data_IF_683032056730
#
_entry.id   IF_683032056730
#
_cell.length_a   1.000
_cell.length_b   1.000
_cell.length_c   1.000
_cell.angle_alpha   90.00
_cell.angle_beta   90.00
_cell.angle_gamma   90.00
#
_symmetry.space_group_name_H-M   'P 1'
#
loop_
_entity.id
_entity.type
_entity.pdbx_description
1 polymer ?
#
# COMPACT_ATOMS: atom_id res chain seq x y z
N UNK A 1 4.05 18.71 -6.68
CA UNK A 1 5.28 17.79 -6.53
C UNK A 1 3.94 16.24 -6.81
N UNK A 2 4.54 15.25 -8.13
CA UNK A 2 3.66 14.32 -8.75
C UNK A 2 3.20 13.32 -7.79
N UNK A 3 4.00 13.57 -6.30
CA UNK A 3 3.63 12.72 -5.04
C UNK A 3 3.33 12.94 -4.08
N UNK A 4 2.53 14.25 -4.12
CA UNK A 4 1.97 14.34 -3.47
C UNK A 4 0.85 14.33 -3.03
N UNK A 5 -0.37 13.24 -3.74
CA UNK A 5 -1.41 12.76 -3.35
C UNK A 5 -1.50 11.60 -2.54
N UNK A 6 -0.12 11.07 -2.96
CA UNK A 6 0.42 9.68 -2.52
C UNK A 6 0.59 9.98 -0.85
N UNK A 7 1.30 10.91 -0.87
CA UNK A 7 1.67 11.79 0.90
C UNK A 7 0.77 11.81 1.90
N UNK A 8 -0.62 12.50 1.01
CA UNK A 8 -1.58 13.17 1.58
C UNK A 8 -2.46 11.83 2.16
N UNK A 9 -2.50 10.91 1.20
CA UNK A 9 -3.17 9.32 1.47
C UNK A 9 -2.53 8.90 3.02
N UNK A 10 -1.24 8.60 2.61
CA UNK A 10 -0.33 8.20 3.88
C UNK A 10 -0.71 8.42 4.70
N UNK A 11 -0.21 9.89 4.91
CA UNK A 11 -0.94 10.83 6.79
C UNK A 11 -1.98 10.32 6.58
N UNK A 12 -3.23 10.29 5.75
CA UNK A 12 -4.81 10.30 6.61
C UNK A 12 -4.58 8.85 6.88
N UNK A 13 -4.06 7.83 6.79
CA UNK A 13 -4.62 6.07 7.01
C UNK A 13 -3.35 6.21 8.21
N UNK A 14 -1.88 6.90 8.29
CA UNK A 14 -1.50 7.18 9.28
C UNK A 14 -1.91 7.77 10.88
N UNK A 15 -2.47 8.92 10.64
CA UNK A 15 -3.45 9.20 11.23
C UNK A 15 -4.44 8.62 11.85
N UNK A 16 -5.07 8.01 10.94
CA UNK A 16 -6.47 7.42 11.80
C UNK A 16 -6.07 5.93 12.25
N UNK A 17 -4.86 5.13 11.78
CA UNK A 17 -4.28 4.51 12.27
C UNK A 17 -3.91 4.46 13.75
N UNK A 18 -3.38 6.12 14.10
CA UNK A 18 -2.51 6.28 15.11
C UNK A 18 -3.66 6.67 16.09
N UNK A 19 -4.70 6.93 15.74
CA UNK A 19 -6.23 7.13 16.29
C UNK A 19 -6.61 5.57 16.95
N UNK A 20 -6.81 5.02 16.32
CA UNK A 20 -6.86 3.60 16.11
C UNK A 20 -6.34 2.94 17.32
N UNK A 21 -5.08 2.64 17.51
CA UNK A 21 -4.30 2.31 18.08
C UNK A 21 -4.23 3.00 19.88
N UNK A 22 -4.33 4.25 19.86
CA UNK A 22 -4.28 5.08 20.94
C UNK A 22 -5.75 4.28 21.52
N UNK A 23 -6.77 4.19 20.84
CA UNK A 23 -8.60 3.98 21.77
C UNK A 23 -8.27 2.47 21.84
N UNK A 24 -7.40 1.41 21.19
CA UNK A 24 -7.70 -0.16 21.37
C UNK A 24 -6.36 -0.27 22.43
N UNK A 25 -5.42 0.00 22.32
CA UNK A 25 -3.89 -0.68 22.91
C UNK A 25 -3.77 0.42 24.32
N UNK A 26 -4.44 2.20 24.55
CA UNK A 26 -3.65 2.75 25.19
C UNK A 26 -2.38 3.85 24.74
N UNK A 27 -2.80 4.91 25.11
CA UNK A 27 -1.48 6.04 25.04
C UNK A 27 -0.09 5.84 25.06
N UNK A 28 -0.19 4.89 26.50
CA UNK A 28 1.61 4.32 26.10
C UNK A 28 1.99 3.43 25.21
N UNK A 29 1.15 2.19 24.93
CA UNK A 29 1.35 1.48 23.49
C UNK A 29 1.68 2.68 22.30
N UNK A 30 0.44 3.58 22.33
CA UNK A 30 1.04 4.17 21.01
C UNK A 30 1.66 5.24 21.10
N UNK A 31 2.45 5.48 21.93
CA UNK A 31 3.70 6.54 22.35
C UNK A 31 5.10 5.71 22.42
N UNK A 32 5.02 4.63 22.31
CA UNK A 32 5.91 3.37 22.40
C UNK A 32 5.88 3.41 20.50
N UNK A 33 5.24 3.16 19.78
CA UNK A 33 5.03 2.66 18.48
C UNK A 33 5.25 3.75 17.60
N UNK A 34 5.19 5.11 18.15
CA UNK A 34 5.77 6.64 17.87
C UNK A 34 6.56 6.86 18.00
N UNK A 35 7.47 6.58 19.24
CA UNK A 35 9.09 6.66 19.58
C UNK A 35 9.71 5.66 18.89
N UNK A 36 9.30 4.42 18.32
CA UNK A 36 10.21 3.73 17.33
C UNK A 36 9.83 4.28 16.07
N UNK A 37 9.12 4.60 15.60
CA UNK A 37 8.80 5.34 14.24
C UNK A 37 9.38 6.21 14.09
N UNK A 38 9.86 7.45 15.46
CA UNK A 38 10.24 8.76 15.11
C UNK A 38 12.06 7.97 14.82
N UNK A 39 11.97 7.76 15.92
CA UNK A 39 13.86 6.83 15.56
C UNK A 39 13.94 6.10 14.54
N UNK A 40 13.20 4.88 13.96
CA UNK A 40 13.57 4.77 12.57
C UNK A 40 13.61 6.19 11.01
N UNK A 41 12.51 6.73 11.36
CA UNK A 41 12.69 7.95 10.16
C UNK A 41 13.82 8.51 10.28
N UNK A 42 14.44 9.20 11.75
CA UNK A 42 15.40 9.82 11.84
C UNK A 42 16.88 8.96 11.42
N UNK A 43 17.07 7.58 11.92
CA UNK A 43 18.19 7.35 11.43
C UNK A 43 17.69 6.99 9.82
N UNK A 44 16.63 6.72 9.36
CA UNK A 44 16.49 6.56 7.59
C UNK A 44 17.15 7.95 7.04
N UNK A 45 17.01 9.61 7.46
CA UNK A 45 17.34 10.36 7.17
C UNK A 45 18.54 10.81 7.37
N UNK A 46 19.31 10.43 8.68
CA UNK A 46 20.42 10.76 8.77
C UNK A 46 21.02 10.01 8.24
N UNK A 47 21.31 8.52 8.32
CA UNK A 47 22.20 7.39 8.27
C UNK A 47 23.66 7.47 8.87
N UNK A 48 23.19 7.86 10.37
CA UNK A 48 24.24 7.99 11.54
C UNK A 48 23.79 6.82 12.49
N UNK A 49 25.27 5.98 12.44
CA UNK A 49 25.44 4.94 13.45
C UNK A 49 24.84 5.26 14.89
N UNK A 50 24.72 6.01 15.25
CA UNK A 50 24.89 6.76 16.48
C UNK A 50 22.34 6.54 16.76
N UNK A 51 22.42 7.28 15.50
CA UNK A 51 20.59 6.87 15.76
C UNK A 51 20.15 5.60 15.37
N UNK A 52 21.10 4.49 14.83
CA UNK A 52 21.42 3.18 14.35
C UNK A 52 21.09 2.37 15.57
N UNK A 53 22.35 2.41 16.73
CA UNK A 53 22.46 1.86 17.82
C UNK A 53 21.37 2.87 19.00
N UNK A 54 21.08 3.89 19.06
CA UNK A 54 19.77 4.41 19.69
C UNK A 54 18.55 3.24 19.12
N UNK A 55 17.91 3.49 18.10
CA UNK A 55 16.82 2.51 17.47
C UNK A 55 17.44 1.58 17.55
N UNK A 56 18.47 0.46 17.68
CA UNK A 56 18.48 -1.02 18.51
C UNK A 56 18.45 -1.15 19.61
N UNK A 57 18.68 -0.32 20.65
CA UNK A 57 18.52 -0.70 22.10
C UNK A 57 17.44 -0.02 22.43
N UNK A 58 16.95 0.80 21.55
CA UNK A 58 15.23 1.04 21.76
C UNK A 58 14.18 -0.68 21.62
N UNK A 59 14.66 -1.07 20.45
CA UNK A 59 14.04 -2.28 20.52
C UNK A 59 14.32 -3.32 21.05
N UNK A 60 15.76 -3.56 21.45
CA UNK A 60 15.96 -4.60 22.43
C UNK A 60 15.14 -4.86 23.42
N UNK A 61 15.18 -3.52 24.08
CA UNK A 61 14.34 -3.19 25.32
C UNK A 61 13.13 -3.33 25.47
N UNK A 62 12.42 -3.80 24.52
CA UNK A 62 10.74 -4.02 24.70
C UNK A 62 10.77 -5.05 25.03
N UNK A 63 9.55 -5.22 26.25
CA UNK A 63 9.11 -6.43 26.22
C UNK A 63 8.36 -7.37 25.04
N UNK A 64 7.94 -9.09 25.45
CA UNK A 64 7.27 -9.67 23.98
C UNK A 64 5.91 -9.15 24.08
N UNK A 65 5.37 -8.82 24.62
CA UNK A 65 4.17 -7.73 24.52
C UNK A 65 4.24 -6.74 23.57
N UNK A 66 5.08 -5.76 23.95
CA UNK A 66 5.50 -4.81 23.28
C UNK A 66 5.81 -4.47 21.65
N UNK A 67 6.78 -5.42 21.79
CA UNK A 67 7.50 -6.04 20.24
C UNK A 67 6.06 -6.27 19.41
N UNK A 68 4.98 -7.47 20.36
CA UNK A 68 4.47 -7.84 18.77
C UNK A 68 3.20 -7.07 18.79
N UNK A 69 2.98 -5.87 19.66
CA UNK A 69 2.24 -4.41 19.56
C UNK A 69 3.18 -3.66 18.54
N UNK A 70 4.44 -3.52 18.29
CA UNK A 70 5.32 -3.09 17.26
C UNK A 70 4.85 -3.53 16.22
N UNK A 71 5.50 -4.79 16.07
CA UNK A 71 5.17 -5.68 14.69
C UNK A 71 4.05 -5.29 14.43
N UNK A 72 2.72 -5.56 14.82
CA UNK A 72 1.16 -5.65 14.44
C UNK A 72 1.48 -4.18 13.49
N UNK A 73 1.67 -3.22 14.38
CA UNK A 73 1.53 -1.83 14.18
C UNK A 73 1.52 -1.24 12.90
N UNK A 74 3.13 -1.29 12.58
CA UNK A 74 3.83 -1.48 11.40
C UNK A 74 3.45 -2.41 10.04
N UNK A 75 3.07 -3.82 10.07
CA UNK A 75 2.70 -4.50 9.50
C UNK A 75 0.80 -3.98 9.15
N UNK A 76 -0.01 -3.43 9.91
CA UNK A 76 -1.00 -2.79 9.07
C UNK A 76 -0.57 -1.58 8.51
N UNK A 77 0.00 -0.52 8.93
CA UNK A 77 0.87 0.49 8.21
C UNK A 77 1.61 0.51 6.96
N UNK A 78 2.00 -0.72 6.46
CA UNK A 78 2.47 -1.04 5.64
C UNK A 78 1.14 -1.46 4.59
N UNK A 79 0.54 -2.51 4.95
CA UNK A 79 -0.85 -2.55 4.54
C UNK A 79 -1.24 -1.66 3.97
N UNK A 80 -1.71 -0.23 4.83
CA UNK A 80 -2.31 0.75 4.36
C UNK A 80 -1.53 1.60 2.98
N UNK A 81 -0.32 1.62 3.52
CA UNK A 81 0.33 2.38 2.46
C UNK A 81 0.41 1.76 1.06
N UNK A 82 0.07 0.30 0.90
CA UNK A 82 0.67 -0.25 -0.18
C UNK A 82 -1.11 -0.04 -0.92
N UNK A 83 -2.14 0.07 -0.25
CA UNK A 83 -3.48 0.64 -0.96
C UNK A 83 -3.27 1.86 -1.46
N UNK A 84 -2.53 2.49 -0.82
CA UNK A 84 -2.26 4.21 -1.17
C UNK A 84 -1.44 4.24 -2.46
N UNK A 85 -0.17 3.33 -2.38
CA UNK A 85 0.84 3.52 -3.69
C UNK A 85 0.21 2.73 -5.20
N UNK A 86 -1.51 1.43 -4.49
CA UNK A 86 -1.74 1.02 -5.58
C UNK A 86 -2.65 1.99 -6.16
N UNK A 87 -3.18 2.97 -5.36
CA UNK A 87 -4.21 3.86 -6.06
C UNK A 87 -3.40 5.25 -6.87
N UNK A 88 -2.39 5.19 -5.79
CA UNK A 88 -1.81 6.30 -6.64
C UNK A 88 -0.92 6.11 -8.10
N UNK A 89 -0.83 4.88 -8.53
CA UNK A 89 -0.33 4.22 -9.55
C UNK A 89 -1.19 4.32 -10.71
N UNK A 90 -2.48 4.08 -10.55
CA UNK A 90 -3.09 4.10 -10.98
C UNK A 90 -4.01 5.90 -11.07
N UNK A 91 -3.84 6.31 -10.14
CA UNK A 91 -3.74 7.68 -10.84
C UNK A 91 -2.70 8.18 -11.75
N UNK A 92 -1.84 8.04 -11.59
CA UNK A 92 -0.56 7.70 -12.50
C UNK A 92 -0.77 7.76 -14.33
N UNK A 93 -1.15 6.51 -13.95
CA UNK A 93 -1.67 5.56 -15.23
C UNK A 93 -2.63 6.37 -16.13
N UNK A 94 -3.88 6.90 -15.25
CA UNK A 94 -4.84 7.43 -16.01
C UNK A 94 -4.05 9.03 -16.20
N UNK A 95 -3.46 9.64 -15.56
CA UNK A 95 -2.65 10.99 -15.86
C UNK A 95 -1.79 10.61 -17.15
N UNK A 96 -1.18 9.94 -16.75
CA UNK A 96 -0.60 9.71 -18.45
C UNK A 96 -1.14 9.18 -20.03
N UNK A 97 -2.31 8.55 -19.70
CA UNK A 97 -3.08 8.41 -20.84
C UNK A 97 -3.93 9.63 -21.21
N UNK A 98 -4.65 10.49 -20.47
CA UNK A 98 -4.88 11.67 -20.27
C UNK A 98 -3.67 12.62 -21.05
N UNK A 99 -3.04 12.66 -20.62
CA UNK A 99 -1.81 13.79 -21.69
C UNK A 99 -1.54 13.11 -22.79
N UNK A 100 -1.98 12.34 -23.52
CA UNK A 100 -1.74 11.75 -25.01
C UNK A 100 -0.07 11.27 -24.67
N UNK A 101 0.23 10.85 -23.89
CA UNK A 101 2.11 10.32 -23.41
C UNK A 101 2.21 9.49 -24.54
N UNK A 102 3.72 9.39 -24.59
CA UNK A 102 3.89 8.08 -25.61
C UNK A 102 3.60 6.52 -25.08
N UNK A 103 3.45 5.13 -25.78
CA UNK A 103 3.55 3.84 -24.85
C UNK A 103 4.54 3.93 -23.97
N UNK A 104 4.34 3.36 -22.48
CA UNK A 104 4.93 2.67 -21.70
C UNK A 104 5.72 1.75 -22.04
N UNK A 105 7.13 1.14 -21.50
CA UNK A 105 7.83 0.05 -21.84
C UNK A 105 6.75 -1.21 -21.31
N UNK A 106 6.93 -2.07 -21.77
CA UNK A 106 6.02 -3.35 -21.11
C UNK A 106 4.50 -3.08 -21.98
N UNK A 107 4.27 -2.18 -22.72
CA UNK A 107 2.94 -1.88 -22.92
C UNK A 107 2.73 -2.52 -24.34
N UNK A 108 1.35 -3.33 -24.84
CA UNK A 108 1.16 -3.83 -25.78
C UNK A 108 1.24 -3.16 -27.45
N UNK A 109 0.53 -1.74 -26.77
CA UNK A 109 1.11 -0.59 -28.09
C UNK A 109 1.98 -0.60 -28.26
N UNK A 110 3.06 -0.53 -27.22
CA UNK A 110 4.54 -0.14 -27.46
C UNK A 110 5.24 -1.22 -28.52
N UNK A 111 5.01 -2.72 -28.28
CA UNK A 111 5.28 -4.07 -28.78
C UNK A 111 4.68 -3.77 -30.20
N UNK A 112 3.52 -3.34 -30.54
CA UNK A 112 3.00 -3.78 -31.77
C UNK A 112 3.53 -2.08 -32.88
N UNK A 113 3.67 -1.43 -31.72
CA UNK A 113 4.82 0.36 -32.54
C UNK A 113 5.89 -0.52 -32.88
N UNK A 114 6.49 -1.30 -32.08
CA UNK A 114 7.82 -1.63 -32.62
C UNK A 114 7.85 -3.02 -33.81
N UNK A 115 6.93 -3.59 -33.37
CA UNK A 115 6.55 -4.27 -34.65
C UNK A 115 6.23 -3.61 -36.09
N UNK A 116 5.60 -2.61 -36.37
CA UNK A 116 5.55 -1.87 -37.33
C UNK A 116 6.92 -1.04 -37.97
N UNK A 117 7.71 -0.66 -36.52
CA UNK A 117 8.76 0.11 -37.30
C UNK A 117 9.84 -1.19 -37.78
N UNK A 118 9.63 -2.33 -37.42
CA UNK A 118 10.73 -3.15 -37.82
C UNK A 118 9.83 -4.02 -39.43
N UNK A 119 8.75 -3.92 -39.77
CA UNK A 119 8.28 -3.96 -40.99
C UNK A 119 7.86 -5.41 -41.11
N UNK A 120 7.84 -6.04 -39.76
CA UNK A 120 7.04 -7.16 -39.73
C UNK A 120 5.68 -7.49 -40.31
N UNK A 121 5.51 -8.28 -41.30
CA UNK A 121 3.89 -8.37 -42.13
C UNK A 121 3.09 -9.32 -40.89
N UNK A 122 1.80 -9.08 -41.38
CA UNK A 122 0.79 -9.46 -40.68
C UNK A 122 0.62 -11.31 -40.55
N UNK A 123 1.12 -11.60 -41.45
CA UNK A 123 1.76 -13.27 -41.53
C UNK A 123 2.44 -13.71 -40.75
N UNK A 124 4.05 -13.11 -40.87
CA UNK A 124 4.50 -13.03 -39.58
C UNK A 124 4.49 -12.85 -38.38
N UNK A 125 3.51 -11.96 -37.81
CA UNK A 125 2.90 -11.43 -36.44
C UNK A 125 2.17 -12.94 -36.19
N UNK A 126 1.15 -13.52 -37.26
CA UNK A 126 -0.22 -14.33 -36.65
C UNK A 126 0.79 -15.35 -36.77
N UNK A 127 1.91 -16.37 -37.54
CA UNK A 127 2.28 -17.59 -37.16
C UNK A 127 2.91 -17.50 -35.90
N UNK A 128 3.62 -16.46 -35.37
CA UNK A 128 4.37 -16.17 -34.10
C UNK A 128 3.33 -16.62 -32.67
N UNK A 129 2.02 -15.48 -33.15
CA UNK A 129 1.14 -15.55 -31.95
C UNK A 129 0.55 -16.93 -32.24
N UNK A 130 0.03 -17.86 -33.21
CA UNK A 130 -0.17 -18.71 -33.17
C UNK A 130 0.86 -20.22 -32.54
N UNK A 131 2.07 -19.67 -32.54
CA UNK A 131 3.13 -20.22 -32.09
C UNK A 131 3.28 -20.42 -30.32
N UNK A 132 2.99 -19.23 -30.22
CA UNK A 132 3.49 -18.65 -28.81
C UNK A 132 2.54 -19.71 -27.85
N UNK A 133 3.58 -20.19 -26.59
CA UNK A 133 3.39 -20.64 -25.55
C UNK A 133 2.91 -19.84 -24.39
N UNK A 134 1.65 -19.37 -23.91
CA UNK A 134 2.05 -18.95 -22.33
C UNK A 134 1.38 -20.08 -21.32
N UNK A 135 2.66 -20.20 -20.83
CA UNK A 135 2.38 -21.41 -19.47
C UNK A 135 2.73 -20.20 -18.39
N UNK A 136 1.15 -20.43 -17.62
CA UNK A 136 1.48 -19.84 -16.18
C UNK A 136 2.21 -20.32 -15.28
N UNK A 137 3.46 -20.26 -14.49
CA UNK A 137 3.79 -21.46 -13.99
C UNK A 137 3.32 -20.88 -12.00
N UNK A 138 2.57 -21.87 -11.19
CA UNK A 138 2.12 -21.50 -9.99
C UNK A 138 3.40 -22.41 -8.98
N UNK A 139 3.48 -21.31 -8.67
CA UNK A 139 4.34 -22.18 -7.55
C UNK A 139 4.33 -22.35 -6.62
N UNK A 140 4.67 -23.59 -5.83
CA UNK A 140 4.12 -23.78 -4.51
C UNK A 140 4.86 -23.24 -3.24
N UNK A 141 4.98 -21.71 -3.43
CA UNK A 141 5.18 -20.58 -1.95
C UNK A 141 3.84 -20.65 -1.74
N UNK A 142 3.83 -20.62 -0.49
CA UNK A 142 2.37 -20.02 0.17
C UNK A 142 2.28 -18.58 0.14
N UNK A 143 2.32 -17.94 -1.72
CA UNK A 143 1.92 -16.57 -0.91
C UNK A 143 0.73 -16.32 0.10
N UNK A 144 1.32 -15.52 1.34
CA UNK A 144 0.47 -14.94 2.29
C UNK A 144 -1.02 -15.21 2.06
N UNK A 145 -1.74 -15.87 2.48
CA UNK A 145 -3.36 -16.24 2.79
C UNK A 145 -3.94 -15.25 3.77
N UNK A 146 -4.39 -14.42 3.01
CA UNK A 146 -5.10 -13.64 3.86
C UNK A 146 -6.54 -13.53 3.98
N UNK A 147 -6.94 -13.57 4.96
CA UNK A 147 -8.68 -13.99 5.42
C UNK A 147 -9.42 -12.99 4.41
N UNK A 148 -10.62 -13.53 3.96
CA UNK A 148 -11.38 -12.72 3.40
C UNK A 148 -11.61 -11.41 3.57
N UNK A 149 -12.18 -11.47 4.82
CA UNK A 149 -12.37 -9.86 5.52
C UNK A 149 -11.33 -9.34 5.43
N UNK A 150 -9.95 -9.59 5.54
CA UNK A 150 -9.20 -8.15 5.48
C UNK A 150 -8.97 -8.00 4.08
N UNK A 151 -9.40 -8.85 3.18
CA UNK A 151 -9.00 -8.28 1.78
C UNK A 151 -10.20 -7.60 1.70
N UNK A 152 -11.63 -7.66 1.75
CA UNK A 152 -13.01 -6.88 1.73
C UNK A 152 -12.37 -5.53 2.68
N UNK A 153 -12.36 -5.42 3.90
CA UNK A 153 -11.79 -4.41 4.39
C UNK A 153 -10.59 -3.47 3.33
N UNK A 154 -9.83 -3.95 2.99
CA UNK A 154 -8.64 -3.27 1.87
C UNK A 154 -9.70 -2.75 0.87
N UNK A 155 -10.11 -3.60 0.07
CA UNK A 155 -11.23 -3.01 -0.84
C UNK A 155 -11.78 -2.32 -0.93
N UNK A 156 -12.66 -1.64 0.47
CA UNK A 156 -13.65 -0.58 0.71
C UNK A 156 -12.42 0.40 1.01
N UNK A 157 -11.66 -0.06 1.84
CA UNK A 157 -10.12 1.12 2.01
C UNK A 157 -10.32 2.34 0.81
N UNK A 158 -9.42 1.03 -0.20
CA UNK A 158 -8.99 1.89 -1.39
C UNK A 158 -10.39 2.05 -2.14
N UNK A 159 -11.87 2.18 -1.91
CA UNK A 159 -13.14 3.06 -2.61
C UNK A 159 -12.74 4.27 -1.97
N UNK A 160 -13.16 4.18 -0.52
CA UNK A 160 -12.97 5.05 0.09
C UNK A 160 -11.74 6.20 -0.34
N UNK A 161 -10.88 5.79 -0.18
CA UNK A 161 -9.69 6.46 -0.71
C UNK A 161 -9.82 6.94 -2.16
N UNK A 162 -10.22 6.48 -3.07
CA UNK A 162 -10.56 6.67 -4.35
C UNK A 162 -11.54 8.26 -4.89
N UNK A 163 -12.70 7.47 -3.83
CA UNK A 163 -13.74 8.73 -3.49
C UNK A 163 -13.64 10.00 -3.34
N UNK A 164 -12.05 9.85 -2.34
CA UNK A 164 -11.89 11.64 -2.23
C UNK A 164 -11.29 12.07 -3.39
N UNK A 165 -10.90 11.55 -4.48
CA UNK A 165 -10.06 11.97 -5.74
C UNK A 165 -11.14 12.79 -6.66
N UNK A 166 -12.60 12.45 -5.83
CA UNK A 166 -13.38 13.36 -7.17
C UNK A 166 -13.52 15.28 -6.35
N UNK A 167 -13.55 16.04 -7.30
CA UNK A 167 -13.28 17.61 -7.29
C UNK A 167 -14.74 18.14 -6.29
N UNK A 168 -15.67 17.40 -6.15
CA UNK A 168 -16.89 17.99 -5.93
C UNK A 168 -17.68 17.04 -4.64
N UNK A 169 -16.88 17.21 -3.73
CA UNK A 169 -17.03 16.28 -2.06
C UNK A 169 -17.67 17.34 -1.29
N UNK A 170 -18.50 17.48 -1.01
CA UNK A 170 -18.69 18.21 0.28
C UNK A 170 -17.94 18.18 1.62
N UNK A 171 -18.03 19.20 2.44
CA UNK A 171 -17.48 19.22 4.00
C UNK A 171 -18.09 18.07 4.92
N UNK A 172 -19.06 17.29 4.38
CA UNK A 172 -19.81 16.47 4.76
C UNK A 172 -19.39 14.89 4.42
N UNK A 173 -19.83 14.96 3.07
CA UNK A 173 -19.25 13.76 2.32
C UNK A 173 -17.58 13.82 3.02
N UNK A 174 -17.25 14.50 3.14
CA UNK A 174 -15.42 13.67 3.37
C UNK A 174 -15.42 13.79 4.70
N UNK A 175 -15.81 14.12 5.52
CA UNK A 175 -16.21 14.01 6.96
C UNK A 175 -16.87 12.20 7.14
N UNK A 176 -17.65 11.81 6.74
CA UNK A 176 -18.34 10.58 6.33
C UNK A 176 -17.97 9.85 6.04
N UNK A 177 -17.00 10.28 4.69
CA UNK A 177 -15.64 8.90 4.14
C UNK A 177 -14.72 9.04 5.30
N UNK A 178 -14.10 9.92 5.93
CA UNK A 178 -13.14 9.76 6.73
C UNK A 178 -13.45 9.02 7.96
N UNK A 179 -14.87 9.29 8.37
CA UNK A 179 -15.69 8.63 9.94
C UNK A 179 -15.61 6.66 8.89
N UNK A 180 -15.67 6.47 7.58
CA UNK A 180 -15.98 5.19 7.28
C UNK A 180 -14.39 4.51 7.16
N UNK A 181 -13.52 5.70 6.74
CA UNK A 181 -12.53 5.18 6.67
C UNK A 181 -11.82 4.52 8.11
N UNK A 182 -11.93 5.13 9.50
CA UNK A 182 -11.58 4.97 10.86
C UNK A 182 -12.00 3.75 11.18
N UNK A 183 -13.76 3.59 10.99
CA UNK A 183 -14.21 2.36 11.34
C UNK A 183 -13.66 0.74 10.52
N UNK A 184 -13.01 1.12 9.22
CA UNK A 184 -12.36 -0.14 8.33
C UNK A 184 -11.12 -0.32 8.69
N UNK A 185 -10.33 0.58 9.34
CA UNK A 185 -9.32 0.56 10.06
C UNK A 185 -9.27 -0.13 11.01
N UNK A 186 -10.12 0.31 11.75
CA UNK A 186 -10.69 -0.60 13.07
C UNK A 186 -10.87 -1.89 13.39
N UNK A 187 -11.30 -2.51 12.28
CA UNK A 187 -11.66 -3.43 11.89
C UNK A 187 -11.37 -4.41 11.31
N UNK A 188 -10.18 -3.83 10.91
CA UNK A 188 -8.47 -4.28 10.18
C UNK A 188 -7.88 -4.64 11.71
N UNK A 189 -7.95 -3.73 12.30
CA UNK A 189 -6.98 -3.72 13.64
C UNK A 189 -7.48 -4.94 14.87
N UNK A 190 -8.99 -4.87 14.71
CA UNK A 190 -9.38 -5.63 15.55
C UNK A 190 -9.27 -7.33 15.01
N UNK A 191 -9.32 -7.38 13.55
CA UNK A 191 -8.65 -8.82 12.79
C UNK A 191 -7.44 -9.40 12.78
N UNK A 192 -7.21 -10.49 13.21
CA UNK A 192 -5.87 -11.74 13.57
C UNK A 192 -5.54 -11.38 11.98
N UNK A 193 -4.39 -11.49 11.72
CA UNK A 193 -3.66 -11.43 10.57
C UNK A 193 -3.67 -13.01 9.99
N UNK A 194 -3.04 -13.96 11.57
CA UNK A 194 -2.77 -14.76 10.79
C UNK A 194 -3.95 -16.04 11.50
N UNK A 195 -4.42 -16.24 10.92
CA UNK A 195 -4.63 -18.15 11.34
C UNK A 195 -3.43 -18.87 12.55
N UNK A 196 -4.00 -18.82 13.57
CA UNK A 196 -3.59 -19.89 14.53
C UNK A 196 -3.95 -21.16 14.07
N UNK A 197 -3.02 -22.35 13.47
CA UNK A 197 -3.16 -23.95 13.15
C UNK A 197 -3.74 -23.80 14.54
N UNK A 198 -4.66 -24.57 14.57
CA UNK A 198 -4.90 -26.03 15.85
C UNK A 198 -4.28 -27.22 15.50
#
# INVERSE_FOLDING_TARGET
>A
SKDLPLREDVRLLGRILGETLREQEGEESYALIENVRRAAVRFRKTQDDRDRVQLEQTLDALSPSETLSVVRAFSYFSQLTNIAEDLHHNRRHRAHLKAGSPPKDGSLLLALERVAEKHLDKDTLQAFLNSALISPVLTAHPTEVHRKSILDCQLIISRLLSERDRVDMTPEELSDNEEALHRFVLILWQTRMLRTAK
#
